data_IF_179219174468
#
_entry.id   IF_179219174468
#
_cell.length_a   1.000
_cell.length_b   1.000
_cell.length_c   1.000
_cell.angle_alpha   90.00
_cell.angle_beta   90.00
_cell.angle_gamma   90.00
#
_symmetry.space_group_name_H-M   'P 1'
#
loop_
_entity.id
_entity.type
_entity.pdbx_description
1 polymer ?
#
# COMPACT_ATOMS: atom_id res chain seq x y z
N UNK A 1 3.45 17.07 16.51
CA UNK A 1 2.47 16.41 15.41
C UNK A 1 3.07 16.35 14.14
N UNK A 2 3.61 15.52 13.87
CA UNK A 2 4.27 15.02 12.20
C UNK A 2 3.71 15.94 11.34
N UNK A 3 4.44 16.26 10.33
CA UNK A 3 3.78 17.22 9.05
C UNK A 3 2.80 15.72 8.26
N UNK A 4 2.13 16.40 7.28
CA UNK A 4 1.58 15.57 6.05
C UNK A 4 2.91 14.25 5.35
N UNK A 5 2.11 13.11 5.35
CA UNK A 5 3.05 12.33 4.80
C UNK A 5 4.47 11.76 5.81
N UNK A 6 4.31 12.52 7.07
CA UNK A 6 5.17 11.36 8.30
C UNK A 6 4.28 10.71 8.85
N UNK A 7 5.04 9.53 9.22
CA UNK A 7 3.96 8.74 10.87
C UNK A 7 5.14 8.94 11.77
N UNK A 8 4.40 9.30 13.29
CA UNK A 8 5.02 9.20 14.42
C UNK A 8 5.23 8.02 14.94
N UNK A 9 6.30 8.09 15.29
CA UNK A 9 7.07 6.35 16.08
C UNK A 9 7.97 7.04 17.48
N UNK A 10 7.84 5.98 17.98
CA UNK A 10 8.25 6.51 19.44
C UNK A 10 10.12 6.56 19.05
N UNK A 11 10.91 7.14 19.76
CA UNK A 11 12.22 6.62 19.34
C UNK A 11 12.98 6.26 20.50
N UNK A 12 14.47 6.25 20.39
CA UNK A 12 15.62 4.97 21.51
C UNK A 12 15.36 5.23 22.50
N UNK A 13 14.80 6.72 22.67
CA UNK A 13 14.91 7.27 24.79
C UNK A 13 13.04 7.09 24.70
N UNK A 14 12.76 7.05 26.19
CA UNK A 14 11.92 7.07 26.82
C UNK A 14 10.56 8.22 26.68
N UNK A 15 11.32 9.60 25.98
CA UNK A 15 10.61 10.60 25.47
C UNK A 15 11.02 11.12 24.57
N UNK A 16 11.32 10.40 23.65
CA UNK A 16 12.01 10.47 22.07
C UNK A 16 10.88 10.27 20.70
N UNK A 17 10.81 11.18 20.50
CA UNK A 17 9.82 10.66 19.43
C UNK A 17 10.19 11.44 17.92
N UNK A 18 10.04 10.66 16.90
CA UNK A 18 10.19 10.77 15.46
C UNK A 18 9.54 10.79 14.32
N UNK A 19 9.62 11.52 13.29
CA UNK A 19 8.66 11.68 12.57
C UNK A 19 9.39 11.06 11.24
N UNK A 20 9.05 9.41 10.60
CA UNK A 20 9.09 9.50 9.77
C UNK A 20 8.63 9.70 8.37
N UNK A 21 9.12 9.25 7.25
CA UNK A 21 8.38 9.07 6.14
C UNK A 21 7.20 7.98 5.94
N UNK A 22 6.52 8.02 5.80
CA UNK A 22 5.37 7.09 5.20
C UNK A 22 5.81 6.17 4.53
N UNK A 23 5.03 4.75 4.23
CA UNK A 23 5.63 3.73 3.36
C UNK A 23 5.53 4.11 2.02
N UNK A 24 6.80 3.82 1.23
CA UNK A 24 6.85 4.07 -0.17
C UNK A 24 7.30 5.89 -0.59
N UNK A 25 7.37 6.63 1.08
CA UNK A 25 7.53 8.43 0.50
C UNK A 25 8.92 8.67 0.92
N UNK A 26 9.17 9.15 0.22
CA UNK A 26 10.70 9.50 0.25
C UNK A 26 10.86 11.18 0.34
N UNK A 27 12.43 11.50 1.79
CA UNK A 27 12.49 12.47 2.30
C UNK A 27 13.30 13.27 1.33
N UNK A 28 12.79 14.28 0.78
CA UNK A 28 13.53 15.41 0.23
C UNK A 28 14.27 16.77 0.93
N UNK A 29 15.50 16.66 1.14
CA UNK A 29 16.38 17.63 2.07
C UNK A 29 16.27 19.21 1.59
N UNK A 30 15.90 19.10 0.42
CA UNK A 30 15.65 21.22 0.18
C UNK A 30 14.13 21.44 0.53
N UNK A 31 13.32 20.52 0.15
CA UNK A 31 11.76 20.97 1.11
C UNK A 31 11.32 20.98 1.81
N UNK A 32 12.79 19.66 3.07
CA UNK A 32 11.96 19.49 4.50
C UNK A 32 10.89 18.88 4.51
N UNK A 33 10.40 17.62 3.49
CA UNK A 33 9.17 17.27 3.34
C UNK A 33 9.23 15.96 2.86
N UNK A 34 8.57 14.68 2.82
CA UNK A 34 8.53 13.12 2.50
C UNK A 34 7.23 13.35 1.32
N UNK A 35 7.56 12.87 0.06
CA UNK A 35 7.11 12.99 -0.85
C UNK A 35 7.08 11.42 -1.21
N UNK A 36 5.95 11.21 -2.11
CA UNK A 36 5.84 9.37 -3.04
C UNK A 36 6.47 9.72 -3.70
N UNK A 37 7.30 8.31 -3.79
CA UNK A 37 8.08 7.93 -4.43
C UNK A 37 7.54 8.35 -6.03
N UNK A 38 8.07 8.32 -6.94
CA UNK A 38 7.39 8.07 -8.72
C UNK A 38 6.44 8.77 -8.76
N UNK A 39 6.13 10.02 -7.91
CA UNK A 39 5.34 11.32 -8.13
C UNK A 39 6.38 12.33 -8.67
N UNK A 40 5.82 13.55 -8.85
CA UNK A 40 6.17 14.41 -9.55
C UNK A 40 7.07 15.98 -8.08
N UNK A 41 6.50 15.58 -6.91
CA UNK A 41 6.71 15.67 -5.58
C UNK A 41 7.37 17.12 -5.87
N UNK A 42 9.03 17.67 -5.63
CA UNK A 42 9.13 18.91 -5.92
C UNK A 42 9.70 18.84 -7.19
N UNK A 43 9.50 18.02 -7.92
CA UNK A 43 10.29 18.34 -9.30
C UNK A 43 9.80 19.00 -9.81
N UNK A 44 10.20 19.33 -11.41
CA UNK A 44 9.65 19.99 -12.55
C UNK A 44 8.47 18.86 -13.14
N UNK A 45 7.21 19.59 -13.83
CA UNK A 45 6.66 19.30 -14.81
C UNK A 45 7.15 17.84 -15.90
N UNK A 46 7.15 17.08 -15.77
CA UNK A 46 7.14 15.74 -16.28
C UNK A 46 8.38 14.76 -15.92
N UNK A 47 8.59 14.96 -14.73
CA UNK A 47 9.37 14.83 -13.75
C UNK A 47 8.62 13.92 -12.68
N UNK A 48 9.49 12.84 -12.21
CA UNK A 48 9.07 12.13 -10.88
C UNK A 48 10.62 11.71 -9.81
N UNK A 49 10.07 12.08 -8.70
CA UNK A 49 11.10 11.56 -7.18
C UNK A 49 11.44 10.37 -7.10
N UNK A 50 12.48 9.69 -7.70
CA UNK A 50 13.23 8.36 -7.28
C UNK A 50 14.61 8.42 -6.39
N UNK A 51 14.61 6.95 -5.84
CA UNK A 51 15.68 7.22 -4.82
C UNK A 51 16.79 5.70 -5.66
N UNK A 52 18.14 5.82 -5.75
CA UNK A 52 18.80 5.12 -6.53
C UNK A 52 19.22 4.44 -5.98
N UNK A 53 19.54 2.61 -5.99
CA UNK A 53 20.01 1.64 -5.06
C UNK A 53 20.81 1.96 -4.16
N UNK A 54 22.31 3.00 -4.65
CA UNK A 54 23.01 3.35 -3.92
C UNK A 54 23.30 4.72 -3.23
N UNK A 55 21.74 5.09 -3.51
CA UNK A 55 21.95 6.79 -3.02
C UNK A 55 20.77 6.54 -1.81
N UNK A 56 21.22 7.44 -0.72
CA UNK A 56 20.63 8.02 0.52
C UNK A 56 19.76 9.22 0.00
N UNK A 57 19.91 10.19 -1.07
CA UNK A 57 19.29 11.51 -1.61
C UNK A 57 18.37 11.08 -2.66
N UNK A 58 17.57 11.52 -2.42
CA UNK A 58 16.51 11.43 -3.80
C UNK A 58 16.25 12.20 -4.58
N UNK A 59 16.52 12.13 -6.03
CA UNK A 59 16.44 12.57 -7.29
C UNK A 59 15.38 13.14 -8.62
N UNK A 60 15.00 14.07 -8.93
CA UNK A 60 14.43 14.08 -10.09
C UNK A 60 14.98 13.15 -11.22
N UNK A 61 13.88 12.69 -11.62
CA UNK A 61 14.34 12.23 -13.10
C UNK A 61 13.03 12.15 -14.04
N UNK A 62 13.58 11.99 -15.09
CA UNK A 62 12.39 12.17 -16.28
C UNK A 62 11.28 11.48 -16.37
N UNK A 63 10.26 11.39 -16.19
CA UNK A 63 9.01 10.39 -16.69
C UNK A 63 8.57 10.11 -17.40
N UNK A 64 9.10 8.86 -17.96
CA UNK A 64 9.08 8.47 -19.34
C UNK A 64 7.28 8.76 -20.00
N UNK A 65 6.35 8.60 -19.35
CA UNK A 65 5.52 8.93 -19.34
C UNK A 65 4.64 10.64 -19.48
N UNK A 66 5.52 11.24 -19.23
CA UNK A 66 5.18 12.56 -18.92
C UNK A 66 3.70 13.16 -17.84
N UNK A 67 3.31 12.19 -17.01
CA UNK A 67 2.32 12.58 -16.44
C UNK A 67 2.44 11.62 -15.35
N UNK A 68 2.29 12.78 -14.33
CA UNK A 68 2.83 12.40 -12.67
C UNK A 68 2.09 11.18 -12.05
N UNK A 69 1.11 11.08 -12.51
CA UNK A 69 0.01 9.31 -12.33
C UNK A 69 0.53 8.58 -12.76
N UNK A 70 1.37 8.43 -14.05
CA UNK A 70 1.97 7.32 -14.32
C UNK A 70 3.48 7.10 -14.42
N UNK A 71 3.37 5.36 -14.94
CA UNK A 71 5.01 5.54 -14.57
C UNK A 71 4.97 4.19 -15.66
N UNK A 72 6.33 3.99 -16.07
CA UNK A 72 6.66 2.96 -16.93
C UNK A 72 6.54 1.53 -16.59
N UNK A 73 5.42 0.62 -16.63
CA UNK A 73 5.74 -0.69 -15.93
C UNK A 73 5.46 -1.49 -17.58
N UNK A 74 6.27 -2.65 -17.58
CA UNK A 74 6.10 -3.37 -18.56
C UNK A 74 6.34 -3.07 -19.90
N UNK A 75 6.78 -2.28 -20.13
CA UNK A 75 6.43 -1.19 -21.20
C UNK A 75 5.74 -0.15 -22.06
N UNK A 76 4.90 -0.34 -20.44
CA UNK A 76 3.56 0.97 -20.79
C UNK A 76 3.51 2.15 -20.02
N UNK A 77 2.54 2.57 -20.37
CA UNK A 77 2.65 4.03 -19.30
C UNK A 77 1.48 3.59 -18.56
N UNK A 78 1.41 3.01 -17.84
CA UNK A 78 0.63 2.96 -16.97
C UNK A 78 0.28 3.85 -15.44
N UNK A 79 -0.95 3.69 -15.10
CA UNK A 79 -1.45 4.76 -13.48
C UNK A 79 -1.35 4.03 -12.58
N UNK A 80 -0.45 4.65 -11.14
CA UNK A 80 -0.12 4.41 -10.18
C UNK A 80 -1.59 4.34 -9.60
N UNK A 81 -1.50 3.34 -8.67
CA UNK A 81 -3.00 3.31 -7.17
C UNK A 81 -3.93 2.94 -8.19
N UNK A 82 -3.46 1.93 -9.22
CA UNK A 82 -5.06 1.30 -10.35
C UNK A 82 -4.96 -0.45 -10.01
N UNK A 83 -6.11 -0.99 -10.40
CA UNK A 83 -5.85 -2.40 -10.55
C UNK A 83 -5.80 -3.19 -11.70
N UNK A 84 -5.50 -2.28 -13.17
CA UNK A 84 -6.18 -2.47 -14.07
C UNK A 84 -4.60 -3.46 -14.72
N UNK A 85 -3.26 -2.88 -14.11
CA UNK A 85 -1.96 -3.65 -14.39
C UNK A 85 -1.95 -4.92 -13.79
N UNK A 86 -2.74 -5.18 -12.68
CA UNK A 86 -2.52 -6.27 -11.48
C UNK A 86 -3.42 -7.25 -11.67
N UNK A 87 -4.76 -6.84 -12.47
CA UNK A 87 -5.60 -7.89 -12.81
C UNK A 87 -5.40 -9.15 -13.03
N UNK A 88 -3.95 -9.68 -13.38
CA UNK A 88 -3.75 -11.09 -13.75
C UNK A 88 -3.68 -11.85 -12.68
N UNK A 89 -3.45 -10.91 -11.52
CA UNK A 89 -3.26 -12.14 -9.73
C UNK A 89 -4.64 -11.99 -9.30
N UNK A 90 -5.85 -11.84 -10.13
CA UNK A 90 -6.81 -12.45 -9.57
C UNK A 90 -7.11 -13.81 -9.01
N UNK A 91 -7.95 -14.20 -8.16
CA UNK A 91 -8.47 -13.58 -6.93
C UNK A 91 -8.10 -12.32 -5.77
N UNK A 92 -6.46 -12.34 -6.09
CA UNK A 92 -5.72 -11.67 -4.89
C UNK A 92 -6.15 -10.06 -5.52
N UNK A 93 -6.60 -9.42 -4.50
CA UNK A 93 -6.73 -8.01 -4.70
C UNK A 93 -5.52 -7.00 -4.55
N UNK A 94 -5.07 -6.57 -5.94
CA UNK A 94 -3.58 -6.13 -6.41
C UNK A 94 -3.74 -4.69 -6.53
N UNK A 95 -3.17 -3.82 -6.64
CA UNK A 95 -3.02 -2.54 -7.41
C UNK A 95 -1.16 -2.18 -7.75
N UNK A 96 -1.15 -1.14 -8.90
CA UNK A 96 -0.20 -1.30 -9.48
C UNK A 96 0.58 0.09 -8.33
N UNK A 97 1.63 -0.24 -7.15
CA UNK A 97 2.37 0.52 -6.40
C UNK A 97 3.87 0.13 -6.32
N UNK A 98 4.13 1.23 -5.66
CA UNK A 98 5.11 1.47 -5.49
C UNK A 98 5.67 0.18 -4.03
N UNK A 99 6.59 -0.74 -3.88
CA UNK A 99 7.10 -1.52 -3.03
C UNK A 99 7.68 -0.56 -1.68
N UNK A 100 6.89 -0.86 -0.60
CA UNK A 100 7.93 0.38 0.00
C UNK A 100 8.82 -0.10 0.97
N UNK A 101 9.39 -1.49 0.72
CA UNK A 101 10.61 -1.67 1.67
C UNK A 101 11.50 -1.40 0.28
N UNK A 102 11.53 -1.87 -0.72
CA UNK A 102 12.45 -1.62 -2.37
C UNK A 102 12.68 -0.81 -3.22
N UNK A 103 11.44 0.19 -3.07
CA UNK A 103 11.24 0.91 -4.00
C UNK A 103 10.85 0.50 -5.24
N UNK A 104 10.52 -0.44 -5.69
CA UNK A 104 10.09 -1.10 -7.25
C UNK A 104 8.70 -0.91 -7.49
N UNK A 105 8.46 -0.52 -8.59
CA UNK A 105 7.24 -0.62 -8.87
C UNK A 105 6.60 -1.62 -9.58
N UNK A 106 5.75 -1.84 -8.76
CA UNK A 106 5.43 -3.51 -8.89
C UNK A 106 3.79 -3.59 -8.91
N UNK A 107 3.18 -5.01 -8.54
CA UNK A 107 1.83 -5.34 -8.07
C UNK A 107 1.65 -5.66 -6.73
N UNK A 108 1.32 -4.49 -5.87
CA UNK A 108 1.47 -4.32 -4.29
C UNK A 108 -0.27 -5.25 -3.70
N UNK A 109 -0.03 -6.03 -2.88
CA UNK A 109 -1.66 -6.78 -2.61
C UNK A 109 -2.19 -5.45 -2.24
N UNK A 110 -3.47 -5.43 -1.98
CA UNK A 110 -4.19 -4.43 -1.05
C UNK A 110 -4.82 -5.76 -0.11
N UNK A 111 -3.93 -5.13 1.58
CA UNK A 111 -4.72 -5.85 2.49
C UNK A 111 -5.86 -4.97 2.82
N UNK A 112 -7.15 -5.24 2.28
CA UNK A 112 -8.55 -4.98 2.79
C UNK A 112 -8.68 -5.70 4.29
N UNK A 113 -8.08 -6.06 4.94
CA UNK A 113 -8.39 -6.83 6.20
C UNK A 113 -7.47 -5.28 7.45
N UNK A 114 -6.83 -4.52 7.22
CA UNK A 114 -6.16 -3.91 8.19
C UNK A 114 -6.70 -2.35 8.10
N UNK A 115 -8.04 -1.81 7.18
CA UNK A 115 -8.62 -0.66 7.24
C UNK A 115 -9.64 -0.51 8.13
N UNK A 116 -10.20 -1.72 8.83
CA UNK A 116 -11.24 -1.81 9.51
C UNK A 116 -10.69 -2.34 10.51
N UNK A 117 -10.34 -1.67 11.64
CA UNK A 117 -9.90 -2.56 13.45
C UNK A 117 -10.57 -3.88 13.96
N UNK A 118 -10.48 -4.96 13.02
CA UNK A 118 -11.41 -6.45 14.03
C UNK A 118 -10.85 -7.06 13.36
N UNK A 119 -9.90 -7.97 13.97
CA UNK A 119 -10.12 -9.11 12.99
C UNK A 119 -11.50 -10.23 13.09
N UNK A 120 -11.78 -10.00 12.25
CA UNK A 120 -13.05 -10.80 11.60
C UNK A 120 -12.15 -12.05 10.51
N UNK A 121 -11.45 -12.84 11.30
CA UNK A 121 -10.89 -14.28 10.52
C UNK A 121 -12.16 -14.33 9.87
N UNK A 122 -12.71 -14.22 8.27
CA UNK A 122 -13.56 -14.48 8.05
C UNK A 122 -13.84 -16.37 7.82
N UNK A 123 -14.30 -16.74 9.07
CA UNK A 123 -15.04 -18.06 9.25
C UNK A 123 -16.10 -17.82 8.39
N UNK A 124 -15.96 -18.76 7.42
CA UNK A 124 -16.68 -19.46 6.12
C UNK A 124 -17.53 -20.14 7.32
N UNK A 125 -18.89 -19.60 7.57
CA UNK A 125 -20.07 -19.96 8.37
C UNK A 125 -20.82 -20.46 7.21
N UNK A 126 -20.20 -22.01 6.96
CA UNK A 126 -20.95 -22.79 6.00
C UNK A 126 -22.28 -23.23 6.60
N UNK A 127 -23.50 -22.55 5.74
CA UNK A 127 -25.02 -22.77 6.17
C UNK A 127 -25.25 -24.39 6.25
N UNK A 128 -25.84 -24.63 7.49
CA UNK A 128 -26.60 -26.00 7.95
C UNK A 128 -27.13 -26.32 6.34
N UNK A 129 -27.44 -28.03 6.11
CA UNK A 129 -28.48 -28.39 5.46
C UNK A 129 -29.82 -27.73 5.93
N UNK A 130 -30.34 -27.84 5.03
CA UNK A 130 -32.09 -27.49 5.00
C UNK A 130 -32.58 -28.69 6.28
N UNK A 131 -33.44 -27.87 7.39
CA UNK A 131 -33.74 -28.99 8.24
C UNK A 131 -32.85 -28.99 9.55
N UNK A 132 -31.72 -28.76 9.61
CA UNK A 132 -30.81 -28.52 10.71
C UNK A 132 -30.23 -26.82 11.48
N UNK A 133 -30.35 -27.15 12.81
CA UNK A 133 -29.89 -25.71 13.77
C UNK A 133 -28.44 -26.20 13.82
N UNK A 134 -27.69 -24.94 14.26
CA UNK A 134 -26.13 -25.06 14.52
C UNK A 134 -26.44 -25.31 16.24
N UNK A 135 -25.51 -26.08 16.85
CA UNK A 135 -25.09 -26.05 17.93
C UNK A 135 -23.89 -25.15 18.62
N UNK A 136 -23.78 -24.91 19.99
CA UNK A 136 -23.02 -24.05 20.43
C UNK A 136 -21.80 -24.80 20.38
N UNK A 137 -21.32 -25.81 20.49
CA UNK A 137 -20.07 -26.55 19.49
C UNK A 137 -20.19 -26.53 18.05
N UNK A 138 -20.73 -25.73 17.21
CA UNK A 138 -20.53 -25.50 15.83
C UNK A 138 -21.11 -26.60 14.75
N UNK A 139 -21.39 -27.57 15.38
CA UNK A 139 -22.13 -28.54 14.30
C UNK A 139 -23.62 -28.93 14.64
N UNK A 140 -23.67 -28.74 13.17
CA UNK A 140 -25.62 -28.72 12.47
C UNK A 140 -25.93 -30.19 13.24
N UNK A 141 -27.35 -29.97 13.68
CA UNK A 141 -27.65 -30.95 14.52
C UNK A 141 -29.29 -30.72 13.92
N UNK A 142 -30.02 -32.02 13.64
CA UNK A 142 -31.48 -31.79 12.91
C UNK A 142 -32.42 -31.11 14.24
N UNK A 143 -33.19 -30.54 13.56
CA UNK A 143 -34.28 -29.57 14.43
C UNK A 143 -35.18 -30.47 14.20
N UNK A 144 -35.17 -31.15 15.67
CA UNK A 144 -36.05 -32.28 16.29
C UNK A 144 -37.51 -32.19 16.56
N UNK A 145 -38.52 -32.19 15.48
CA UNK A 145 -39.68 -31.31 16.03
C UNK A 145 -40.92 -31.37 17.08
#
# INVERSE_FOLDING_TARGET
>A
MCPDSELYYPGDQKDDWICDCRPAFLYHPKSDACWPAYRKGPCQDGEYLVLKPESAIPVCEKNPCSVDTYVLYNGRCEQLATIAPCRHMWPIPAALAVNATNLAVTCERLNLESRFGEETSAIVVIPCPPGCKRSINGKCTPVVG
#
